data_IF_732208941144
#
_entry.id   IF_732208941144
#
_cell.length_a   1.000
_cell.length_b   1.000
_cell.length_c   1.000
_cell.angle_alpha   90.00
_cell.angle_beta   90.00
_cell.angle_gamma   90.00
#
_symmetry.space_group_name_H-M   'P 1'
#
loop_
_entity.id
_entity.type
_entity.pdbx_description
1 polymer ?
#
# COMPACT_ATOMS: atom_id res chain seq x y z
N UNK A 1 -4.69 -17.17 -24.90
CA UNK A 1 -6.11 -16.58 -24.16
C UNK A 1 -5.42 -16.18 -22.99
N UNK A 2 -4.89 -14.84 -22.54
CA UNK A 2 -4.81 -14.29 -21.48
C UNK A 2 -5.40 -15.15 -20.20
N UNK A 3 -4.95 -15.93 -19.48
CA UNK A 3 -5.41 -15.88 -18.26
C UNK A 3 -5.58 -15.21 -17.53
N UNK A 4 -7.09 -14.27 -17.16
CA UNK A 4 -7.00 -13.53 -15.99
C UNK A 4 -6.75 -13.82 -15.13
N UNK A 5 -5.69 -13.22 -13.94
CA UNK A 5 -5.04 -13.30 -12.72
C UNK A 5 -6.19 -13.24 -11.94
N UNK A 6 -6.17 -14.83 -11.93
CA UNK A 6 -7.16 -15.15 -10.74
C UNK A 6 -6.87 -14.67 -9.41
N UNK A 7 -7.98 -13.88 -8.68
CA UNK A 7 -7.29 -13.01 -7.40
C UNK A 7 -8.37 -14.26 -6.32
N UNK A 8 -7.34 -14.81 -5.31
CA UNK A 8 -8.42 -15.71 -4.30
C UNK A 8 -8.81 -14.84 -2.77
N UNK A 9 -9.84 -15.17 -2.49
CA UNK A 9 -10.78 -14.82 -1.50
C UNK A 9 -9.96 -16.06 -0.51
N UNK A 10 -9.05 -15.30 0.42
CA UNK A 10 -8.67 -16.33 1.64
C UNK A 10 -8.42 -15.59 3.16
N UNK A 11 -8.65 -16.69 3.56
CA UNK A 11 -8.43 -16.16 5.24
C UNK A 11 -6.74 -16.60 5.83
N UNK A 12 -5.82 -15.25 5.87
CA UNK A 12 -4.74 -15.73 6.69
C UNK A 12 -4.46 -15.18 7.65
N UNK A 13 -4.04 -16.41 8.13
CA UNK A 13 -3.07 -15.95 9.67
C UNK A 13 -2.34 -14.61 9.74
N UNK A 14 -2.39 -13.71 10.62
CA UNK A 14 -1.37 -12.36 10.29
C UNK A 14 0.06 -12.74 10.75
N UNK A 15 0.47 -13.93 11.29
CA UNK A 15 1.66 -14.30 11.46
C UNK A 15 2.33 -14.79 9.65
N UNK A 16 1.73 -14.28 8.85
CA UNK A 16 2.28 -15.30 7.61
C UNK A 16 1.74 -13.93 6.53
N UNK A 17 1.90 -12.53 7.45
CA UNK A 17 1.92 -11.08 6.60
C UNK A 17 3.27 -10.40 7.05
N UNK A 18 4.63 -10.28 5.69
CA UNK A 18 5.41 -9.65 5.76
C UNK A 18 5.54 -8.22 6.06
N UNK A 19 5.20 -7.31 6.93
CA UNK A 19 5.06 -5.84 6.84
C UNK A 19 6.45 -4.65 6.35
N UNK A 20 7.03 -5.12 6.61
CA UNK A 20 8.42 -4.65 5.76
C UNK A 20 9.35 -5.10 4.50
N UNK A 21 7.74 -6.07 3.77
CA UNK A 21 8.33 -6.46 2.43
C UNK A 21 7.81 -5.72 1.52
N UNK A 22 7.29 -4.42 1.19
CA UNK A 22 6.12 -3.81 0.64
C UNK A 22 6.64 -2.15 1.02
N UNK A 23 6.76 -1.87 -0.66
CA UNK A 23 7.16 -0.25 -0.89
C UNK A 23 5.26 0.32 -0.91
N UNK A 24 4.65 -0.28 -1.06
CA UNK A 24 3.08 0.14 -0.96
C UNK A 24 2.47 0.78 0.20
N UNK A 25 3.25 1.27 1.36
CA UNK A 25 3.04 1.68 2.65
C UNK A 25 3.30 3.21 2.09
N UNK A 26 2.61 3.95 1.02
CA UNK A 26 2.91 5.38 0.50
C UNK A 26 2.69 5.95 1.57
N UNK A 27 1.88 6.31 2.58
CA UNK A 27 1.33 7.33 3.34
C UNK A 27 1.13 6.85 4.84
N UNK A 28 2.61 6.30 5.37
CA UNK A 28 2.25 6.17 6.71
C UNK A 28 1.52 6.99 7.48
N UNK A 29 0.79 5.75 8.77
CA UNK A 29 0.12 7.15 9.78
C UNK A 29 -0.90 6.19 10.24
N UNK A 30 -1.30 6.88 11.71
CA UNK A 30 -2.15 6.05 12.65
C UNK A 30 -3.63 6.32 11.92
N UNK A 31 -4.31 5.00 12.54
CA UNK A 31 -6.00 4.80 12.44
C UNK A 31 -6.60 6.16 13.28
N UNK A 32 -7.42 6.57 12.49
CA UNK A 32 -8.35 7.54 13.66
C UNK A 32 -9.10 7.00 14.63
N UNK A 33 -9.51 7.77 15.89
CA UNK A 33 -10.12 6.97 16.97
C UNK A 33 -11.64 6.45 16.83
N UNK A 34 -11.91 7.15 15.96
CA UNK A 34 -13.17 5.96 14.96
C UNK A 34 -13.10 5.21 14.52
N UNK A 35 -11.75 5.00 13.71
CA UNK A 35 -11.37 3.46 12.80
C UNK A 35 -10.72 2.59 13.74
N UNK A 36 -9.92 3.28 14.88
CA UNK A 36 -10.02 2.27 16.01
C UNK A 36 -11.07 2.08 16.29
N UNK A 37 -12.05 2.39 17.03
CA UNK A 37 -13.66 2.15 18.11
C UNK A 37 -13.99 1.02 17.13
N UNK A 38 -14.16 1.35 15.19
CA UNK A 38 -14.81 0.76 14.61
C UNK A 38 -13.64 -0.67 14.53
N UNK A 39 -12.91 -0.81 14.37
CA UNK A 39 -11.95 -2.17 14.30
C UNK A 39 -11.79 -2.85 15.30
N UNK A 40 -12.27 -2.33 16.96
CA UNK A 40 -12.81 -3.24 18.00
C UNK A 40 -14.10 -3.35 18.17
N UNK A 41 -14.93 -2.94 17.69
CA UNK A 41 -16.77 -3.15 18.15
C UNK A 41 -16.94 -4.13 16.19
N UNK A 42 -16.67 -4.00 15.44
CA UNK A 42 -16.62 -4.89 14.18
C UNK A 42 -15.64 -5.32 13.53
N UNK A 43 -14.81 -6.23 14.21
CA UNK A 43 -13.17 -6.00 13.10
C UNK A 43 -13.09 -5.67 11.76
N UNK A 44 -12.44 -6.77 11.35
CA UNK A 44 -12.01 -6.06 9.90
C UNK A 44 -12.91 -6.29 8.44
N UNK A 45 -14.01 -5.45 8.47
CA UNK A 45 -14.65 -4.91 7.67
C UNK A 45 -14.49 -5.61 6.17
N UNK A 46 -13.21 -4.55 5.96
CA UNK A 46 -12.82 -4.74 4.39
C UNK A 46 -11.48 -5.30 4.40
N UNK A 47 -11.51 -6.36 3.83
CA UNK A 47 -10.51 -7.40 3.49
C UNK A 47 -8.99 -6.69 2.98
N UNK A 48 -8.02 -7.16 3.37
CA UNK A 48 -6.46 -6.50 3.44
C UNK A 48 -6.03 -6.89 1.99
N UNK A 49 -5.60 -5.92 1.19
CA UNK A 49 -5.02 -6.81 -0.49
C UNK A 49 -3.37 -7.21 0.02
N UNK A 50 -3.47 -8.67 -0.34
CA UNK A 50 -1.83 -8.67 -0.63
C UNK A 50 -1.60 -9.76 -1.43
N UNK A 51 -0.43 -9.97 -1.49
CA UNK A 51 0.71 -10.36 -2.98
C UNK A 51 0.98 -11.67 -2.00
N UNK A 52 1.41 -12.94 -3.01
CA UNK A 52 2.08 -13.96 -2.88
C UNK A 52 3.68 -13.71 -3.27
N UNK A 53 4.57 -13.71 -2.40
CA UNK A 53 6.21 -13.39 -2.96
C UNK A 53 6.64 -14.91 -2.86
N UNK A 54 7.67 -15.73 -3.66
CA UNK A 54 8.54 -16.66 -3.61
C UNK A 54 9.22 -16.84 -2.49
N UNK A 55 9.23 -17.95 -1.39
CA UNK A 55 9.78 -17.99 -0.43
C UNK A 55 9.83 -17.28 0.33
N UNK A 56 8.81 -16.41 0.61
CA UNK A 56 8.23 -15.57 1.98
C UNK A 56 6.64 -15.78 1.97
N UNK A 57 6.33 -14.87 2.87
CA UNK A 57 4.66 -15.33 3.26
C UNK A 57 3.61 -14.42 1.89
N UNK A 58 3.42 -13.18 2.51
CA UNK A 58 2.62 -12.53 1.83
C UNK A 58 3.39 -10.87 2.32
N UNK A 59 3.43 -10.30 1.20
CA UNK A 59 3.26 -8.96 0.74
C UNK A 59 2.04 -8.04 1.39
N UNK A 60 2.02 -7.04 2.03
CA UNK A 60 0.61 -6.24 1.82
C UNK A 60 1.13 -5.40 0.76
N UNK A 61 -0.01 -5.15 -0.22
CA UNK A 61 -0.64 -4.59 -1.42
C UNK A 61 -1.87 -2.97 -0.84
N UNK A 62 -2.31 -3.39 0.00
CA UNK A 62 -3.32 -2.34 0.88
C UNK A 62 -3.78 -2.85 2.12
N UNK A 63 -4.26 -2.03 3.16
CA UNK A 63 -4.68 -2.38 4.55
C UNK A 63 -3.64 -2.21 5.34
N UNK A 64 -2.67 -1.86 5.54
CA UNK A 64 -1.22 -1.30 6.27
C UNK A 64 -1.67 -0.53 7.78
N UNK A 65 -3.08 0.45 7.67
CA UNK A 65 -3.21 0.61 9.13
C UNK A 65 -3.68 -0.46 9.66
N UNK A 66 -4.60 -1.29 8.74
CA UNK A 66 -5.27 -2.26 9.75
C UNK A 66 -4.61 -3.39 10.09
N UNK A 67 -3.87 -3.69 9.42
CA UNK A 67 -2.40 -4.92 10.02
C UNK A 67 -1.57 -4.17 11.43
N UNK A 68 -1.12 -2.79 11.06
CA UNK A 68 -0.49 -1.90 11.78
C UNK A 68 -1.12 -2.41 13.84
N UNK A 69 -2.51 -1.91 13.38
CA UNK A 69 -3.53 -2.29 14.45
C UNK A 69 -3.21 -3.63 15.49
N UNK A 70 -3.68 -4.65 14.26
CA UNK A 70 -3.62 -6.12 14.41
C UNK A 70 -2.35 -6.44 15.36
N UNK A 71 -0.72 -5.66 14.65
CA UNK A 71 0.49 -6.09 15.43
C UNK A 71 0.44 -5.58 16.72
N UNK A 72 0.34 -4.28 17.03
CA UNK A 72 0.60 -2.81 17.75
C UNK A 72 -0.18 -3.09 19.04
N UNK A 73 -1.10 -4.19 19.05
CA UNK A 73 -2.10 -3.84 20.32
C UNK A 73 -1.65 -5.16 21.67
N UNK A 74 -0.73 -4.85 21.50
CA UNK A 74 0.60 -5.81 22.53
C UNK A 74 0.16 -5.87 24.19
N UNK A 75 -0.58 -6.28 24.92
CA UNK A 75 -1.06 -6.34 26.13
C UNK A 75 -1.56 -7.85 26.27
N UNK A 76 -2.25 -8.74 25.23
CA UNK A 76 -2.37 -9.78 25.59
C UNK A 76 -1.95 -10.99 24.68
N UNK A 77 -0.97 -11.75 25.19
CA UNK A 77 -0.01 -12.92 24.46
C UNK A 77 0.25 -13.14 23.02
N UNK A 78 1.58 -12.97 22.94
CA UNK A 78 2.23 -12.63 21.22
C UNK A 78 1.90 -13.84 20.25
N UNK A 79 1.02 -15.11 21.06
CA UNK A 79 0.86 -16.17 20.37
C UNK A 79 -0.78 -16.05 19.54
N UNK A 80 -1.80 -15.77 20.58
CA UNK A 80 -3.07 -15.48 19.79
C UNK A 80 -3.15 -14.69 18.54
N UNK A 81 -2.98 -13.50 18.88
CA UNK A 81 -2.84 -12.47 17.91
C UNK A 81 -1.98 -12.48 16.28
N UNK A 82 -1.17 -13.36 16.53
CA UNK A 82 -0.54 -13.60 15.32
C UNK A 82 -0.79 -15.41 14.42
N UNK A 83 -1.85 -15.94 15.55
CA UNK A 83 -2.25 -16.55 14.96
C UNK A 83 -3.94 -16.08 14.64
N UNK A 84 -4.49 -15.06 14.61
CA UNK A 84 -5.99 -14.41 14.23
C UNK A 84 -5.78 -14.76 13.03
N UNK A 85 -6.98 -15.25 12.21
CA UNK A 85 -7.33 -15.37 10.99
C UNK A 85 -8.18 -14.32 10.53
N UNK A 86 -7.74 -13.88 9.17
CA UNK A 86 -8.72 -12.50 8.63
C UNK A 86 -8.63 -12.41 7.22
N UNK A 87 -9.55 -12.12 7.12
CA UNK A 87 -10.03 -11.88 5.27
C UNK A 87 -9.06 -10.94 4.34
N UNK A 88 -8.36 -11.75 3.48
CA UNK A 88 -7.54 -11.29 2.53
C UNK A 88 -8.28 -11.60 1.07
N UNK A 89 -7.93 -10.51 0.13
CA UNK A 89 -7.58 -10.73 -1.15
C UNK A 89 -6.23 -10.73 -1.29
N UNK A 90 -5.88 -12.20 -2.29
CA UNK A 90 -4.93 -12.48 -2.51
C UNK A 90 -4.15 -12.01 -4.16
N UNK A 91 -3.61 -11.21 -4.67
CA UNK A 91 -3.01 -11.41 -5.60
C UNK A 91 -1.58 -12.67 -6.11
N UNK A 92 -1.99 -12.97 -7.39
CA UNK A 92 -0.96 -14.09 -7.62
C UNK A 92 0.71 -13.74 -7.90
N UNK A 93 1.43 -14.31 -7.17
CA UNK A 93 3.19 -14.00 -8.11
C UNK A 93 3.19 -13.04 -9.21
N UNK A 94 2.33 -13.78 -10.01
CA UNK A 94 2.31 -13.15 -11.13
C UNK A 94 2.30 -12.09 -12.10
N UNK A 95 1.60 -11.54 -11.06
CA UNK A 95 1.11 -10.40 -11.03
C UNK A 95 2.64 -9.30 -11.38
N UNK A 96 2.69 -8.60 -12.21
CA UNK A 96 4.02 -7.95 -12.07
C UNK A 96 3.95 -6.74 -11.43
N UNK A 97 5.10 -6.36 -10.74
CA UNK A 97 5.46 -5.10 -10.35
C UNK A 97 4.39 -3.70 -10.39
N UNK A 98 4.57 -3.24 -12.30
CA UNK A 98 3.64 -2.76 -12.54
C UNK A 98 2.29 -2.35 -12.42
N UNK A 99 1.92 -3.73 -12.59
CA UNK A 99 0.17 -3.94 -12.24
C UNK A 99 -0.43 -3.93 -10.98
N UNK A 100 0.50 -4.56 -9.60
CA UNK A 100 0.27 -4.01 -8.26
C UNK A 100 0.76 -3.12 -8.18
N UNK A 101 1.46 -1.98 -8.51
CA UNK A 101 1.27 -0.45 -8.33
C UNK A 101 -0.25 0.18 -8.89
N UNK A 102 -0.48 -0.39 -9.79
CA UNK A 102 -1.73 0.57 -10.43
C UNK A 102 -2.81 -0.16 -9.97
N UNK A 103 -2.60 -1.37 -9.07
CA UNK A 103 -3.93 -1.72 -8.15
C UNK A 103 -3.87 -0.88 -7.06
N UNK A 104 -2.49 -0.84 -6.13
CA UNK A 104 -2.40 0.20 -5.04
C UNK A 104 -2.81 1.37 -5.32
N UNK A 105 -2.52 2.20 -6.41
CA UNK A 105 -3.14 3.34 -6.86
C UNK A 105 -4.64 3.41 -6.66
N UNK A 106 -5.39 2.38 -7.49
CA UNK A 106 -7.03 2.21 -7.35
C UNK A 106 -7.40 1.90 -5.80
N UNK A 107 -7.10 1.58 -5.14
CA UNK A 107 -7.21 1.29 -3.55
C UNK A 107 -6.80 2.31 -2.67
N UNK A 108 -5.85 3.25 -3.02
CA UNK A 108 -5.60 4.56 -2.16
C UNK A 108 -7.16 5.50 -2.01
N UNK A 109 -6.85 5.81 -1.08
CA UNK A 109 -8.74 6.34 -0.32
C UNK A 109 -8.80 7.91 -1.13
N UNK A 110 -9.30 8.26 -1.93
CA UNK A 110 -9.21 10.05 -2.48
C UNK A 110 -9.37 10.56 -1.25
N UNK A 111 -8.73 10.59 0.11
CA UNK A 111 -8.90 11.45 1.65
C UNK A 111 -7.94 12.58 0.52
N UNK A 112 -8.79 14.00 0.85
CA UNK A 112 -8.11 14.78 0.37
C UNK A 112 -6.86 15.35 2.11
N UNK A 113 -5.93 14.45 1.24
CA UNK A 113 -4.32 14.36 3.34
C UNK A 113 -3.75 15.84 2.76
N UNK A 114 -3.59 16.65 2.89
CA UNK A 114 -2.22 17.07 2.51
C UNK A 114 -1.08 17.14 2.53
N UNK A 115 -0.97 16.18 1.56
CA UNK A 115 0.78 15.36 1.40
C UNK A 115 1.85 16.57 0.76
N UNK A 116 2.99 16.00 2.26
CA UNK A 116 3.99 17.13 1.65
C UNK A 116 4.89 16.95 0.41
N UNK A 117 5.61 17.65 -0.26
CA UNK A 117 6.01 17.60 -1.19
C UNK A 117 6.99 16.29 -1.65
N UNK A 118 7.37 15.73 -0.32
CA UNK A 118 8.47 14.72 -0.14
C UNK A 118 7.49 13.30 -0.01
N UNK A 119 6.58 13.30 0.81
CA UNK A 119 5.83 11.89 0.59
C UNK A 119 5.36 11.89 -0.80
N UNK A 120 4.73 12.94 -1.58
CA UNK A 120 4.54 12.44 -2.88
C UNK A 120 5.70 12.44 -3.99
N UNK A 121 6.95 12.68 -3.67
CA UNK A 121 8.09 12.91 -4.31
C UNK A 121 8.21 11.08 -4.16
N UNK A 122 8.41 10.49 -3.44
CA UNK A 122 8.44 9.04 -3.08
C UNK A 122 7.39 8.20 -3.68
N UNK A 123 6.83 8.56 -3.65
CA UNK A 123 5.08 7.71 -4.40
C UNK A 123 6.02 8.03 -5.72
N UNK A 124 5.96 9.17 -6.65
CA UNK A 124 6.12 9.19 -7.93
C UNK A 124 7.26 8.37 -8.23
N UNK A 125 8.30 8.17 -7.23
CA UNK A 125 9.86 7.73 -7.82
C UNK A 125 9.36 5.96 -7.77
N UNK A 126 8.37 5.89 -6.84
CA UNK A 126 7.94 4.14 -6.99
C UNK A 126 7.31 3.86 -8.21
N UNK A 127 6.59 4.58 -8.64
CA UNK A 127 6.01 4.26 -10.16
C UNK A 127 6.65 4.35 -11.15
N UNK A 128 7.78 5.66 -11.37
CA UNK A 128 8.45 5.32 -12.09
C UNK A 128 9.68 3.86 -11.77
N UNK A 129 9.89 3.62 -11.10
CA UNK A 129 11.12 2.00 -10.88
C UNK A 129 9.88 0.78 -10.74
N UNK A 130 8.60 0.98 -11.02
CA UNK A 130 7.63 0.42 -11.81
C UNK A 130 7.70 0.68 -13.11
N UNK A 131 8.26 1.02 -14.25
CA UNK A 131 8.19 1.06 -15.29
C UNK A 131 7.26 2.32 -15.59
N UNK A 132 6.65 3.41 -14.56
CA UNK A 132 5.71 3.78 -15.56
C UNK A 132 6.56 5.35 -16.00
N UNK A 133 6.11 5.65 -17.26
CA UNK A 133 6.49 7.31 -17.72
C UNK A 133 5.97 8.15 -17.49
N UNK A 134 6.53 9.31 -17.28
CA UNK A 134 6.52 10.99 -16.23
C UNK A 134 5.15 11.11 -17.35
N UNK A 135 4.32 10.87 -18.78
CA UNK A 135 3.12 11.51 -18.58
C UNK A 135 2.25 10.32 -18.15
N UNK A 136 2.55 8.93 -18.01
CA UNK A 136 1.32 8.53 -17.55
C UNK A 136 1.23 8.89 -16.25
N UNK A 137 2.42 8.89 -15.00
CA UNK A 137 2.44 9.91 -13.92
C UNK A 137 1.45 10.67 -13.91
N UNK A 138 1.84 11.21 -14.27
CA UNK A 138 0.88 12.93 -14.54
C UNK A 138 -0.30 12.55 -14.87
N UNK A 139 -0.80 12.33 -15.60
CA UNK A 139 -2.16 11.61 -15.56
C UNK A 139 -2.96 10.80 -15.13
N UNK A 140 -2.55 9.90 -14.63
CA UNK A 140 -3.46 8.74 -13.58
C UNK A 140 -2.54 8.95 -12.15
N UNK A 141 -1.53 9.19 -12.13
CA UNK A 141 -0.91 9.18 -10.49
C UNK A 141 -1.25 10.65 -9.78
N UNK A 142 -1.28 12.08 -10.31
CA UNK A 142 -1.26 13.33 -9.60
C UNK A 142 -2.83 13.76 -9.52
N UNK A 143 -4.31 13.10 -10.17
CA UNK A 143 -5.22 13.34 -9.78
C UNK A 143 -5.66 12.68 -8.75
N UNK A 144 -4.81 11.38 -8.68
CA UNK A 144 -5.46 10.56 -7.25
C UNK A 144 -4.89 11.11 -6.14
N UNK A 145 -3.94 12.14 -6.27
CA UNK A 145 -3.29 12.68 -5.16
C UNK A 145 -3.93 14.20 -4.85
N UNK A 146 -4.74 14.76 -5.90
CA UNK A 146 -5.75 15.56 -5.56
C UNK A 146 -4.60 16.70 -6.32
N UNK A 147 -3.55 16.60 -7.37
CA UNK A 147 -2.28 17.54 -7.64
C UNK A 147 -3.47 17.63 -9.11
N UNK A 148 -3.46 18.43 -9.79
CA UNK A 148 -3.41 18.89 -11.42
C UNK A 148 -2.02 17.69 -12.22
N UNK A 149 -2.81 17.28 -13.21
CA UNK A 149 -1.87 16.36 -14.35
C UNK A 149 -1.19 17.36 -14.59
N UNK A 150 0.26 17.24 -14.69
CA UNK A 150 1.43 17.99 -15.00
C UNK A 150 2.97 17.16 -15.07
N UNK A 151 3.56 17.06 -16.12
CA UNK A 151 4.47 16.45 -16.31
C UNK A 151 5.68 17.35 -15.70
N UNK A 152 5.93 18.36 -15.66
CA UNK A 152 6.70 19.43 -15.06
C UNK A 152 6.49 19.19 -13.71
N UNK A 153 5.63 18.91 -12.87
CA UNK A 153 5.26 18.97 -11.95
C UNK A 153 5.99 17.50 -11.07
N UNK A 154 5.65 16.10 -11.73
CA UNK A 154 6.31 15.19 -11.81
C UNK A 154 7.67 15.44 -11.93
N UNK A 155 8.76 16.11 -12.59
CA UNK A 155 9.87 16.06 -12.96
C UNK A 155 10.02 16.77 -11.75
N UNK A 156 10.08 18.34 -11.09
CA UNK A 156 10.60 18.78 -9.81
C UNK A 156 10.08 17.95 -8.87
N UNK A 157 8.87 17.51 -8.77
CA UNK A 157 9.04 16.41 -7.42
C UNK A 157 9.98 15.72 -7.18
N UNK A 158 10.29 14.80 -8.57
CA UNK A 158 11.47 13.60 -8.34
C UNK A 158 12.99 14.15 -8.04
N UNK A 159 12.69 15.69 -8.79
CA UNK A 159 14.25 16.07 -8.41
C UNK A 159 14.25 16.51 -6.85
N UNK A 160 13.44 16.88 -6.52
CA UNK A 160 13.20 17.56 -4.40
C UNK A 160 13.52 16.01 -4.08
N UNK A 161 12.78 14.58 -4.42
CA UNK A 161 13.20 13.67 -3.81
C UNK A 161 14.99 13.26 -4.16
N UNK A 162 15.34 13.11 -5.06
CA UNK A 162 16.57 13.11 -5.63
C UNK A 162 17.75 13.82 -4.48
N UNK A 163 17.43 14.93 -4.49
CA UNK A 163 18.36 16.00 -3.83
C UNK A 163 17.99 15.95 -2.32
N UNK A 164 17.00 15.64 -1.90
CA UNK A 164 16.62 15.28 -0.34
C UNK A 164 17.62 14.14 0.13
N UNK A 165 17.28 12.87 -0.82
CA UNK A 165 18.11 11.76 -0.56
C UNK A 165 19.79 11.62 -0.03
N UNK A 166 20.38 12.75 -1.44
CA UNK A 166 21.96 13.43 -1.04
C UNK A 166 22.41 13.78 0.32
N UNK A 167 21.24 14.75 0.82
CA UNK A 167 21.20 15.30 1.76
C UNK A 167 21.37 14.74 3.51
N UNK A 168 20.68 12.80 2.82
CA UNK A 168 20.96 12.17 4.49
C UNK A 168 21.70 11.24 4.30
#
# INVERSE_FOLDING_TARGET
MEKTPTWDFLTVTVCRIDPTETCFNWFPGNLSEDDVKSLEQNGILIPILLQVVPGKKYRIIDGFKRISWLTSNNTASDQKQQETPIPCFILPESIPEREATNIRLETLSTSSGNFSGIQIGRVLKQFQDSDFTTEEIAAQVLPRLGLKPSARLVRQLLDLHNVLKTMT
#
